data_IF_013136136765
#
_entry.id   IF_013136136765
#
_cell.length_a   1.000
_cell.length_b   1.000
_cell.length_c   1.000
_cell.angle_alpha   90.00
_cell.angle_beta   90.00
_cell.angle_gamma   90.00
#
_symmetry.space_group_name_H-M   'P 1'
#
loop_
_entity.id
_entity.type
_entity.pdbx_description
1 polymer ?
#
# COMPACT_ATOMS: atom_id res chain seq x y z
N UNK A 1 -13.77 16.02 11.98
CA UNK A 1 -12.66 16.01 10.90
C UNK A 1 -11.32 15.02 11.75
N UNK A 2 -11.47 13.89 11.43
CA UNK A 2 -10.19 12.95 12.04
C UNK A 2 -8.69 13.92 11.33
N UNK A 3 -7.76 13.73 11.96
CA UNK A 3 -6.69 14.12 11.98
C UNK A 3 -6.22 13.08 10.82
N UNK A 4 -6.41 13.46 9.33
CA UNK A 4 -4.98 12.73 8.09
C UNK A 4 -4.04 12.07 9.03
N UNK A 5 -3.89 11.00 9.60
CA UNK A 5 -2.83 10.64 10.42
C UNK A 5 -1.41 10.20 9.32
N UNK A 6 -0.59 11.32 9.34
CA UNK A 6 0.54 11.49 8.31
C UNK A 6 1.20 9.92 8.20
N UNK A 7 1.45 9.50 7.56
CA UNK A 7 1.98 7.97 6.99
C UNK A 7 3.06 8.32 7.57
N UNK A 8 3.36 7.08 8.85
CA UNK A 8 4.72 7.27 9.15
C UNK A 8 5.64 5.61 8.96
N UNK A 9 6.47 6.06 7.73
CA UNK A 9 6.92 4.73 7.41
C UNK A 9 7.81 3.84 7.83
N UNK A 10 8.27 5.02 9.18
CA UNK A 10 9.74 3.95 9.81
C UNK A 10 8.77 3.17 10.48
N UNK A 11 7.52 3.72 11.85
CA UNK A 11 6.67 2.65 12.20
C UNK A 11 6.16 1.34 11.24
N UNK A 12 5.85 1.61 10.12
CA UNK A 12 5.09 0.79 9.11
C UNK A 12 5.84 -0.14 8.93
N UNK A 13 7.48 0.07 8.83
CA UNK A 13 8.38 -1.02 8.21
C UNK A 13 8.74 -1.71 9.83
N UNK A 14 8.64 -1.36 10.64
CA UNK A 14 9.23 -2.08 12.09
C UNK A 14 8.07 -3.58 11.77
N UNK A 15 6.75 -2.53 11.58
CA UNK A 15 5.70 -3.74 12.01
C UNK A 15 5.32 -4.68 10.70
N UNK A 16 5.36 -4.53 9.43
CA UNK A 16 5.65 -5.03 8.37
C UNK A 16 7.01 -5.89 8.28
N UNK A 17 8.02 -5.60 8.88
CA UNK A 17 9.01 -6.58 9.15
C UNK A 17 8.47 -8.27 9.83
N UNK A 18 7.42 -8.10 10.85
CA UNK A 18 7.04 -9.24 11.29
C UNK A 18 6.04 -9.62 10.75
N UNK A 19 5.30 -8.83 10.03
CA UNK A 19 3.86 -8.87 9.56
C UNK A 19 4.16 -10.20 8.31
N UNK A 20 5.03 -9.44 7.47
CA UNK A 20 5.29 -10.28 6.25
C UNK A 20 6.48 -11.06 6.32
N UNK A 21 7.22 -11.17 7.51
CA UNK A 21 8.14 -12.11 7.94
C UNK A 21 9.74 -12.14 6.92
N UNK A 22 9.94 -10.40 6.19
CA UNK A 22 10.47 -10.44 5.85
C UNK A 22 12.04 -9.03 6.63
N UNK A 23 13.14 -9.83 7.34
CA UNK A 23 13.54 -8.80 8.25
C UNK A 23 14.38 -8.11 7.20
N UNK A 24 14.51 -6.68 7.29
CA UNK A 24 15.14 -5.69 6.73
C UNK A 24 16.32 -5.04 7.39
N UNK A 25 17.63 -5.50 7.00
CA UNK A 25 19.24 -4.53 7.46
C UNK A 25 18.73 -3.47 7.29
N UNK A 26 19.85 -3.13 8.47
CA UNK A 26 19.63 -1.75 9.40
C UNK A 26 20.38 -0.90 8.20
N UNK A 27 21.24 -1.44 7.34
CA UNK A 27 21.83 -0.59 6.12
C UNK A 27 20.95 -0.16 5.05
N UNK A 28 19.58 -1.16 5.10
CA UNK A 28 18.56 -0.88 3.73
C UNK A 28 17.12 0.19 4.47
N UNK A 29 17.37 0.24 5.87
CA UNK A 29 15.99 0.69 6.31
C UNK A 29 15.69 2.21 5.71
N UNK A 30 16.54 3.20 5.84
CA UNK A 30 16.39 4.66 4.77
C UNK A 30 15.93 4.34 3.49
N UNK A 31 16.68 3.44 2.84
CA UNK A 31 16.07 3.43 1.63
C UNK A 31 14.81 2.88 1.07
N UNK A 32 14.35 1.66 2.15
CA UNK A 32 13.38 1.17 1.97
C UNK A 32 12.08 2.14 2.67
N UNK A 33 12.15 2.73 3.72
CA UNK A 33 11.30 4.08 4.58
C UNK A 33 11.19 4.88 2.90
N UNK A 34 12.14 5.49 2.29
CA UNK A 34 11.85 6.51 1.21
C UNK A 34 11.02 5.77 0.07
N UNK A 35 11.12 4.25 0.00
CA UNK A 35 10.26 4.38 -1.14
C UNK A 35 8.71 3.69 -0.77
N UNK A 36 8.75 3.59 0.44
CA UNK A 36 7.42 3.50 1.35
C UNK A 36 6.49 4.54 0.87
N UNK A 37 7.37 5.92 1.67
CA UNK A 37 7.18 7.49 1.54
C UNK A 37 6.69 7.90 0.18
N UNK A 38 6.95 7.25 -0.91
CA UNK A 38 6.85 7.31 -2.42
C UNK A 38 5.77 6.37 -2.83
N UNK A 39 5.53 5.47 -2.49
CA UNK A 39 4.51 4.36 -2.37
C UNK A 39 2.95 5.20 -1.85
N UNK A 40 3.29 5.39 -0.42
CA UNK A 40 1.98 6.64 0.46
C UNK A 40 1.71 7.43 -1.04
N UNK A 41 2.49 8.49 -1.41
CA UNK A 41 2.13 9.45 -2.51
C UNK A 41 1.13 8.72 -3.52
N UNK A 42 1.85 8.00 -4.00
CA UNK A 42 0.74 6.82 -5.29
C UNK A 42 -0.12 6.73 -4.72
N UNK A 43 -0.83 6.13 -3.24
CA UNK A 43 -1.66 5.34 -3.09
C UNK A 43 -2.81 6.44 -2.78
N UNK A 44 -2.27 7.77 -2.36
CA UNK A 44 -3.55 9.05 -2.22
C UNK A 44 -3.74 9.35 -3.66
N UNK A 45 -2.72 9.78 -4.62
CA UNK A 45 -3.63 9.70 -5.80
C UNK A 45 -4.63 8.68 -6.36
N UNK A 46 -4.38 7.33 -6.06
CA UNK A 46 -5.76 6.49 -6.10
C UNK A 46 -6.76 6.93 -5.24
N UNK A 47 -6.56 7.23 -4.10
CA UNK A 47 -7.70 7.21 -3.22
C UNK A 47 -8.18 8.47 -3.49
N UNK A 48 -7.90 9.65 -4.15
CA UNK A 48 -8.41 10.59 -4.60
C UNK A 48 -9.30 10.53 -6.17
N UNK A 49 -8.93 9.58 -6.43
CA UNK A 49 -9.48 9.16 -7.76
C UNK A 49 -11.62 9.06 -7.52
N UNK A 50 -12.00 9.90 -8.27
CA UNK A 50 -13.57 9.67 -8.18
C UNK A 50 -13.61 8.29 -9.15
N UNK A 51 -14.23 7.46 -8.65
CA UNK A 51 -14.14 5.78 -9.01
C UNK A 51 -15.73 5.78 -8.67
N UNK A 52 -16.64 5.06 -9.68
CA UNK A 52 -17.71 5.13 -9.52
C UNK A 52 -17.84 3.78 -8.89
N UNK A 53 -17.98 3.35 -7.74
CA UNK A 53 -18.33 2.08 -7.24
C UNK A 53 -19.09 0.52 -7.77
N UNK A 54 -20.34 1.30 -8.79
CA UNK A 54 -21.09 0.21 -9.34
C UNK A 54 -20.72 -0.09 -10.80
N UNK A 55 -19.49 0.84 -11.19
CA UNK A 55 -18.90 0.18 -12.58
C UNK A 55 -17.29 -0.12 -12.59
N UNK A 56 -16.82 -0.62 -10.91
CA UNK A 56 -15.38 -0.70 -10.78
C UNK A 56 -15.31 -2.79 -11.44
N UNK A 57 -15.12 -2.69 -12.65
CA UNK A 57 -14.57 -3.73 -13.07
C UNK A 57 -13.19 -4.33 -12.41
N UNK A 58 -12.83 -5.11 -11.71
CA UNK A 58 -11.95 -5.35 -11.38
C UNK A 58 -10.59 -6.42 -12.76
N UNK A 59 -9.55 -5.73 -12.76
CA UNK A 59 -8.41 -6.25 -13.98
C UNK A 59 -8.28 -7.58 -13.61
N UNK A 60 -8.70 -8.53 -14.49
CA UNK A 60 -8.63 -9.85 -14.51
C UNK A 60 -8.80 -10.60 -13.34
N UNK A 61 -10.51 -10.97 -13.16
CA UNK A 61 -11.30 -11.36 -12.31
C UNK A 61 -11.20 -13.31 -12.89
N UNK A 62 -11.00 -13.72 -11.71
CA UNK A 62 -11.03 -15.45 -12.24
C UNK A 62 -12.63 -15.40 -12.59
N UNK A 63 -12.52 -16.24 -13.82
CA UNK A 63 -13.52 -17.08 -14.63
C UNK A 63 -13.71 -18.30 -14.31
N UNK A 64 -14.89 -18.77 -13.58
CA UNK A 64 -15.35 -20.07 -13.78
C UNK A 64 -15.68 -20.79 -15.24
N UNK A 65 -14.87 -21.39 -16.12
CA UNK A 65 -15.22 -21.85 -16.96
C UNK A 65 -16.34 -22.62 -16.98
N UNK A 66 -17.71 -21.90 -17.16
CA UNK A 66 -19.05 -23.16 -17.13
C UNK A 66 -18.90 -24.77 -18.08
N UNK A 67 -18.97 -25.91 -17.37
CA UNK A 67 -19.04 -26.78 -18.02
C UNK A 67 -19.33 -27.06 -19.65
#
# INVERSE_FOLDING_TARGET
>A
MASESQFDADTYLEVMQTVAGIPVRDEWKEGVAQHLSTAEKMAGIVEAAQIDPDTIDLANVFQVKSP
#
